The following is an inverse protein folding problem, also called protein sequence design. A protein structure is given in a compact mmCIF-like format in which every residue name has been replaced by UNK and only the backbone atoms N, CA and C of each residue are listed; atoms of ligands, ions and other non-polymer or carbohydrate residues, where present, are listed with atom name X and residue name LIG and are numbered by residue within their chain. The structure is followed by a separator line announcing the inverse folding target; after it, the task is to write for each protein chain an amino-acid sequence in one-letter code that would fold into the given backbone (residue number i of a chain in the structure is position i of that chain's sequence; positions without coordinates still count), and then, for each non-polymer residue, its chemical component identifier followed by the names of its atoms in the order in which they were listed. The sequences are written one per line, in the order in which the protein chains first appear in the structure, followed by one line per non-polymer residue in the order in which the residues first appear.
data_IF_844610707981
#
_entry.id   IF_844610707981
#
_cell.length_a   1.000
_cell.length_b   1.000
_cell.length_c   1.000
_cell.angle_alpha   90.00
_cell.angle_beta   90.00
_cell.angle_gamma   90.00
#
_symmetry.space_group_name_H-M   'P 1'
#
loop_
_entity.id
_entity.type
_entity.pdbx_description
1 polymer ?
#
# COMPACT_ATOMS: atom_id res chain seq x y z
N UNK A 1 13.69 3.50 23.35
CA UNK A 1 14.49 4.37 23.54
C UNK A 1 14.89 4.74 21.99
N UNK A 2 14.41 4.69 21.06
CA UNK A 2 13.80 5.97 20.05
C UNK A 2 15.11 6.63 19.04
N UNK A 3 15.50 6.54 18.36
CA UNK A 3 15.83 6.95 17.44
C UNK A 3 15.20 7.48 16.48
N UNK A 4 14.19 8.65 17.24
CA UNK A 4 13.84 9.93 16.49
C UNK A 4 14.63 11.17 16.80
N UNK A 5 15.80 11.54 16.27
CA UNK A 5 15.90 12.48 16.82
C UNK A 5 14.82 13.69 16.14
N UNK A 6 14.26 14.08 17.67
CA UNK A 6 13.43 15.61 17.42
C UNK A 6 14.28 16.59 17.10
N UNK A 7 14.21 17.51 15.75
CA UNK A 7 14.68 18.63 15.51
C UNK A 7 13.74 19.40 16.77
N UNK A 8 14.48 19.31 18.20
CA UNK A 8 13.69 20.20 19.54
C UNK A 8 14.75 21.56 18.48
N UNK A 9 13.35 22.74 18.26
CA UNK A 9 13.35 23.81 18.29
C UNK A 9 13.97 24.59 19.42
N UNK A 10 15.04 24.36 20.04
CA UNK A 10 15.68 24.99 21.59
C UNK A 10 16.25 26.06 21.26
N UNK A 11 15.48 27.51 21.60
CA UNK A 11 16.27 28.98 21.77
C UNK A 11 18.01 28.21 22.29
N UNK A 12 19.46 28.85 21.77
CA UNK A 12 20.30 28.89 21.98
C UNK A 12 21.10 28.05 22.72
N UNK A 13 21.96 27.08 22.41
CA UNK A 13 22.72 26.13 22.94
C UNK A 13 23.89 26.47 21.69
N UNK A 14 24.70 26.79 21.35
CA UNK A 14 26.22 26.86 20.17
C UNK A 14 27.16 25.33 20.18
N UNK A 15 25.93 24.25 20.23
CA UNK A 15 26.95 22.49 20.03
C UNK A 15 26.17 22.77 18.54
N UNK A 16 26.56 22.43 17.41
CA UNK A 16 25.86 22.14 16.28
C UNK A 16 25.60 19.92 16.42
N UNK A 17 24.41 19.81 15.99
CA UNK A 17 23.84 18.40 15.49
C UNK A 17 24.79 17.29 16.53
N UNK A 18 24.37 16.46 17.56
CA UNK A 18 25.09 15.56 18.27
C UNK A 18 25.11 14.13 16.93
N UNK A 19 26.19 13.99 16.26
CA UNK A 19 26.66 12.74 15.78
C UNK A 19 26.74 11.30 16.79
N UNK A 20 25.85 10.68 16.67
CA UNK A 20 25.78 9.74 17.11
C UNK A 20 27.30 9.04 16.96
N UNK A 21 27.73 7.96 17.90
CA UNK A 21 29.36 7.33 17.78
C UNK A 21 28.88 5.96 16.62
N UNK A 22 29.53 5.36 16.02
CA UNK A 22 29.24 3.91 15.57
C UNK A 22 28.35 2.54 15.89
N UNK A 23 28.97 2.88 17.51
CA UNK A 23 28.50 1.60 17.98
C UNK A 23 26.73 2.18 18.90
N UNK A 24 26.79 3.49 18.98
CA UNK A 24 25.38 4.15 18.96
C UNK A 24 23.96 3.52 18.68
N UNK A 25 25.02 4.14 16.86
CA UNK A 25 23.82 4.02 15.85
C UNK A 25 23.56 2.52 15.61
N UNK A 26 24.62 1.25 15.73
CA UNK A 26 24.32 -0.01 15.66
C UNK A 26 23.38 -0.60 17.06
N UNK A 27 23.49 -0.01 18.07
CA UNK A 27 22.77 -0.23 19.10
C UNK A 27 21.17 0.16 18.76
N UNK A 28 20.65 1.51 18.07
CA UNK A 28 19.69 2.35 17.99
C UNK A 28 18.96 1.48 16.55
N UNK A 29 19.92 0.88 15.70
CA UNK A 29 19.31 -0.10 14.21
C UNK A 29 19.03 -1.41 15.01
N UNK A 30 19.32 -1.80 16.01
CA UNK A 30 19.38 -3.58 16.75
C UNK A 30 17.97 -3.65 16.71
N UNK A 31 17.47 -4.68 16.53
CA UNK A 31 16.32 -5.43 16.61
C UNK A 31 16.36 -6.67 16.72
N UNK A 32 16.09 -7.29 18.21
CA UNK A 32 16.41 -8.81 18.88
C UNK A 32 14.87 -9.18 18.40
N UNK A 33 14.44 -10.31 17.32
CA UNK A 33 13.32 -10.84 17.21
C UNK A 33 13.39 -12.07 16.97
N UNK A 34 12.88 -13.07 18.30
CA UNK A 34 12.38 -14.62 18.18
C UNK A 34 14.45 -15.17 18.48
N UNK A 35 15.06 -14.91 19.08
CA UNK A 35 16.59 -14.67 18.83
C UNK A 35 17.32 -14.44 17.68
N UNK A 36 16.94 -13.80 16.89
CA UNK A 36 17.71 -12.91 15.60
C UNK A 36 17.92 -11.97 15.89
N UNK A 37 18.77 -11.24 15.54
CA UNK A 37 19.19 -10.24 15.41
C UNK A 37 18.94 -9.68 14.22
N UNK A 38 18.40 -8.21 14.09
CA UNK A 38 18.10 -7.91 12.62
C UNK A 38 18.22 -6.13 12.75
N UNK A 39 18.78 -5.10 11.53
CA UNK A 39 19.29 -4.14 11.89
C UNK A 39 18.32 -2.99 11.00
N UNK A 40 17.43 -2.28 11.64
CA UNK A 40 16.37 -1.56 10.85
C UNK A 40 16.87 -0.23 10.60
N UNK A 41 16.65 0.60 9.39
CA UNK A 41 17.34 2.40 9.37
C UNK A 41 15.92 2.37 8.84
N UNK A 42 15.56 3.81 9.05
CA UNK A 42 14.82 4.41 8.05
C UNK A 42 12.89 3.65 8.43
N UNK A 43 13.02 3.29 10.05
CA UNK A 43 11.34 2.69 10.61
C UNK A 43 11.33 1.74 9.94
N UNK A 44 11.58 0.95 8.85
CA UNK A 44 11.40 -0.43 8.48
C UNK A 44 12.21 -1.33 7.32
N UNK A 45 13.38 -0.46 6.75
CA UNK A 45 13.91 -0.89 6.06
C UNK A 45 14.76 -1.79 6.61
N UNK A 46 15.20 -3.03 6.25
CA UNK A 46 16.07 -4.17 6.97
C UNK A 46 17.37 -4.27 6.09
N UNK A 47 18.55 -4.20 6.58
CA UNK A 47 19.78 -3.77 6.12
C UNK A 47 20.32 -4.69 7.18
N UNK A 48 21.76 -5.32 5.99
CA UNK A 48 23.34 -6.20 6.64
C UNK A 48 24.07 -5.14 7.19
N UNK A 49 24.51 -5.58 8.54
CA UNK A 49 26.08 -4.95 9.07
C UNK A 49 26.11 -3.81 8.36
N UNK A 50 27.04 -4.18 6.58
CA UNK A 50 27.87 -3.64 5.99
C UNK A 50 27.29 -2.49 5.36
N UNK A 51 25.63 -2.65 4.99
CA UNK A 51 25.15 -2.11 4.55
C UNK A 51 24.38 -1.02 5.47
N UNK A 52 24.21 -1.04 6.93
CA UNK A 52 24.17 -0.23 8.06
C UNK A 52 25.21 0.90 8.24
N UNK A 53 26.58 -0.01 7.45
CA UNK A 53 28.20 0.99 7.63
C UNK A 53 27.62 2.23 7.32
N UNK A 54 27.43 1.50 5.46
CA UNK A 54 27.15 2.43 4.60
C UNK A 54 26.09 3.58 4.90
N UNK A 55 25.55 3.12 5.79
CA UNK A 55 24.15 3.89 5.63
C UNK A 55 24.56 5.16 6.85
N UNK A 56 25.35 4.39 7.97
CA UNK A 56 26.01 5.85 9.23
C UNK A 56 27.44 6.33 8.74
N UNK A 57 27.55 6.04 7.89
CA UNK A 57 29.10 7.01 6.94
C UNK A 57 28.45 8.03 5.91
N UNK A 58 27.08 7.96 5.38
CA UNK A 58 26.53 8.85 4.61
C UNK A 58 25.60 10.10 5.61
N UNK A 59 25.17 9.53 6.58
CA UNK A 59 24.36 10.04 7.07
C UNK A 59 25.59 11.42 8.03
N UNK A 60 26.21 10.86 8.22
CA UNK A 60 27.31 11.39 9.75
C UNK A 60 28.99 11.13 8.96
N UNK A 61 29.40 11.07 7.89
CA UNK A 61 30.70 11.13 7.54
C UNK A 61 31.53 12.23 6.45
N UNK A 62 29.80 12.99 6.26
CA UNK A 62 30.41 14.19 5.60
C UNK A 62 30.58 14.76 4.61
N UNK A 63 30.23 13.54 3.08
CA UNK A 63 30.62 13.76 2.34
C UNK A 63 28.96 14.06 1.04
N UNK A 64 28.95 15.25 0.46
CA UNK A 64 27.98 15.52 -0.51
C UNK A 64 28.42 15.36 -1.82
N UNK A 65 27.73 14.34 -2.33
CA UNK A 65 28.13 13.73 -3.71
C UNK A 65 27.30 14.03 -4.76
N UNK A 66 27.29 15.01 -5.98
CA UNK A 66 26.97 15.45 -6.91
C UNK A 66 26.58 14.63 -8.09
N UNK A 67 24.98 14.37 -8.48
CA UNK A 67 25.10 13.52 -9.70
C UNK A 67 23.62 13.51 -10.64
N UNK A 68 23.69 14.47 -11.39
CA UNK A 68 22.65 15.00 -12.30
C UNK A 68 22.03 13.83 -13.54
N UNK A 69 20.69 13.77 -12.95
CA UNK A 69 19.96 11.90 -13.78
C UNK A 69 18.97 12.35 -14.10
N UNK A 70 18.01 12.91 -14.99
CA UNK A 70 16.67 13.35 -14.95
C UNK A 70 16.20 12.04 -15.92
N UNK A 71 15.87 11.18 -14.98
CA UNK A 71 14.58 10.47 -15.53
C UNK A 71 13.07 10.33 -15.09
N UNK A 72 11.82 10.54 -15.45
CA UNK A 72 10.33 10.57 -14.99
C UNK A 72 10.46 8.73 -14.88
N UNK A 73 10.28 8.05 -13.71
CA UNK A 73 10.16 6.88 -13.72
C UNK A 73 9.13 6.29 -12.62
N UNK A 74 8.76 5.17 -12.03
CA UNK A 74 7.33 4.98 -11.74
C UNK A 74 7.13 3.99 -10.41
N UNK A 75 5.89 3.28 -10.05
CA UNK A 75 5.50 2.86 -8.27
C UNK A 75 6.54 1.85 -8.37
N UNK A 76 7.22 1.61 -7.63
CA UNK A 76 8.44 0.55 -6.96
C UNK A 76 7.81 -0.67 -7.06
N UNK A 77 8.35 -2.30 -7.54
CA UNK A 77 7.83 -3.26 -7.08
C UNK A 77 9.36 -3.53 -7.04
N UNK A 78 9.18 -4.72 -5.93
CA UNK A 78 9.94 -5.44 -5.46
C UNK A 78 10.85 -6.49 -6.69
N UNK A 79 12.15 -6.73 -7.11
CA UNK A 79 12.40 -8.23 -7.74
C UNK A 79 12.88 -9.04 -7.38
N UNK A 80 13.25 -10.37 -7.61
CA UNK A 80 14.03 -11.07 -7.28
C UNK A 80 14.05 -12.05 -8.45
N UNK A 81 15.77 -12.37 -8.52
CA UNK A 81 16.52 -12.78 -9.87
C UNK A 81 15.70 -11.77 -11.07
N UNK A 82 15.54 -11.06 -11.15
CA UNK A 82 14.99 -9.81 -12.30
C UNK A 82 13.51 -10.28 -12.82
N UNK A 83 12.38 -11.08 -11.78
CA UNK A 83 11.38 -11.36 -11.76
C UNK A 83 10.45 -10.44 -11.00
N UNK A 84 9.42 -9.32 -11.43
CA UNK A 84 8.45 -9.04 -10.11
C UNK A 84 8.37 -10.37 -8.99
N UNK A 85 8.72 -9.43 -7.75
CA UNK A 85 8.50 -10.61 -6.81
C UNK A 85 6.68 -10.53 -6.26
N UNK A 86 5.87 -10.99 -6.72
CA UNK A 86 4.41 -10.91 -6.37
C UNK A 86 3.59 -11.93 -6.34
N UNK A 87 2.46 -12.34 -5.68
CA UNK A 87 1.80 -13.18 -6.00
C UNK A 87 1.32 -14.12 -7.11
N UNK A 88 1.17 -15.10 -7.11
CA UNK A 88 0.43 -15.68 -8.53
C UNK A 88 -1.29 -14.90 -8.15
N UNK A 89 -1.74 -14.98 -9.17
CA UNK A 89 -3.08 -14.36 -9.23
C UNK A 89 -3.93 -15.00 -8.65
N UNK A 90 -3.83 -16.61 -8.26
CA UNK A 90 -4.42 -17.66 -7.09
C UNK A 90 -4.23 -17.14 -5.61
N UNK A 91 -3.05 -16.39 -5.51
CA UNK A 91 -2.08 -16.51 -4.14
C UNK A 91 -2.43 -15.34 -3.78
N UNK A 92 -2.74 -14.31 -4.44
CA UNK A 92 -3.30 -12.79 -4.22
C UNK A 92 -4.51 -13.10 -3.67
N UNK A 93 -5.60 -13.89 -4.38
CA UNK A 93 -7.35 -13.72 -3.66
C UNK A 93 -6.75 -14.78 -2.86
N UNK A 94 -6.38 -15.24 -1.83
CA UNK A 94 -6.17 -16.07 -0.52
C UNK A 94 -5.04 -15.83 0.14
N UNK A 95 -5.08 -14.71 0.80
CA UNK A 95 -4.07 -14.19 1.39
C UNK A 95 -4.41 -14.01 3.05
N UNK A 96 -4.16 -15.12 3.74
CA UNK A 96 -5.20 -16.28 5.15
C UNK A 96 -4.13 -15.14 6.20
N UNK A 97 -4.71 -14.60 6.92
CA UNK A 97 -3.52 -14.11 8.22
C UNK A 97 -4.49 -13.93 9.41
N UNK A 98 -2.91 -13.80 10.25
CA UNK A 98 -3.90 -14.16 12.08
C UNK A 98 -3.26 -12.98 12.05
N UNK A 99 -3.73 -12.57 13.67
CA UNK A 99 -3.11 -11.17 14.68
C UNK A 99 -3.37 -12.10 16.00
N UNK A 100 -1.61 -11.66 16.28
CA UNK A 100 -0.99 -12.56 17.69
C UNK A 100 -1.71 -11.80 18.88
N UNK A 101 -2.39 -12.90 20.22
CA UNK A 101 -2.55 -12.48 20.81
C UNK A 101 -1.07 -11.53 21.68
N UNK A 102 -0.04 -11.69 21.58
CA UNK A 102 0.38 -11.00 22.27
C UNK A 102 1.02 -9.34 21.83
N UNK A 103 -0.05 -9.18 21.12
CA UNK A 103 -0.40 -8.03 21.32
C UNK A 103 -1.19 -7.15 22.51
N UNK A 104 -1.62 -7.90 23.40
CA UNK A 104 -1.91 -7.71 24.70
C UNK A 104 -3.10 -6.91 24.58
N UNK A 105 -3.06 -5.55 25.03
CA UNK A 105 -4.16 -4.33 25.11
C UNK A 105 -4.28 -3.78 24.07
N UNK A 106 -3.61 -4.19 22.85
CA UNK A 106 -3.53 -3.51 21.15
C UNK A 106 -4.14 -4.45 20.87
N UNK A 107 -4.63 -5.53 20.97
CA UNK A 107 -5.31 -6.63 20.27
C UNK A 107 -6.28 -6.53 19.20
N UNK A 108 -7.43 -5.96 19.53
CA UNK A 108 -8.59 -5.11 19.00
C UNK A 108 -8.19 -4.11 18.07
N UNK A 109 -7.33 -3.16 18.52
CA UNK A 109 -6.89 -2.39 17.81
C UNK A 109 -6.28 -2.94 16.64
N UNK A 110 -5.24 -3.73 16.63
CA UNK A 110 -4.50 -4.17 15.34
C UNK A 110 -5.42 -4.95 14.39
N UNK A 111 -6.41 -5.68 15.31
CA UNK A 111 -7.31 -6.61 13.93
C UNK A 111 -8.55 -5.60 13.30
N UNK A 112 -8.84 -4.56 14.25
CA UNK A 112 -9.63 -3.14 13.23
C UNK A 112 -8.76 -2.58 12.45
N UNK A 113 -7.40 -2.18 12.55
CA UNK A 113 -6.71 -1.27 11.74
C UNK A 113 -6.10 -2.13 10.51
N UNK A 114 -5.83 -3.48 10.61
CA UNK A 114 -5.58 -4.47 9.93
C UNK A 114 -6.48 -4.95 8.88
N UNK A 115 -8.08 -4.66 9.44
CA UNK A 115 -9.25 -4.84 8.47
C UNK A 115 -9.37 -3.75 7.62
N UNK A 116 -9.14 -2.62 8.49
CA UNK A 116 -9.70 -1.34 7.36
C UNK A 116 -8.31 -1.58 6.06
N UNK A 117 -6.67 -1.55 6.13
CA UNK A 117 -5.79 -1.70 5.82
C UNK A 117 -5.82 -2.52 4.32
N UNK A 118 -6.25 -3.89 4.67
CA UNK A 118 -6.53 -4.90 3.65
C UNK A 118 -7.87 -4.76 2.79
N UNK A 119 -8.67 -4.17 3.34
CA UNK A 119 -9.65 -3.32 2.58
C UNK A 119 -9.30 -2.61 1.54
N UNK A 120 -8.58 -1.50 2.05
CA UNK A 120 -8.14 -0.41 1.15
C UNK A 120 -7.57 -0.89 0.06
N UNK A 121 -6.65 -2.19 0.16
CA UNK A 121 -5.60 -2.62 -1.13
C UNK A 121 -6.76 -3.26 -1.66
N UNK A 122 -7.62 -4.36 -1.25
CA UNK A 122 -8.51 -4.80 -1.91
C UNK A 122 -9.37 -4.01 -2.75
N UNK A 123 -9.67 -2.89 -2.63
CA UNK A 123 -10.88 -2.11 -3.17
C UNK A 123 -10.24 -1.44 -4.44
N UNK A 124 -8.82 -2.01 -4.75
CA UNK A 124 -8.01 -1.03 -5.75
C UNK A 124 -7.29 -2.43 -6.35
N UNK A 125 -7.33 -3.42 -6.13
CA UNK A 125 -6.28 -5.01 -7.10
C UNK A 125 -7.13 -6.31 -6.88
N UNK A 126 -6.47 -6.96 -7.39
CA UNK A 126 -7.00 -8.40 -7.41
C UNK A 126 -6.89 -9.29 -6.48
N UNK A 127 -6.47 -8.62 -5.19
CA UNK A 127 -6.21 -9.21 -3.83
C UNK A 127 -7.07 -9.73 -2.83
N UNK A 128 -7.36 -10.46 -2.14
CA UNK A 128 -8.33 -10.99 -0.99
C UNK A 128 -7.75 -11.76 0.45
N UNK A 129 -7.99 -11.03 1.36
CA UNK A 129 -7.45 -10.90 2.42
C UNK A 129 -8.23 -11.64 3.16
N UNK A 130 -7.94 -12.73 3.93
CA UNK A 130 -8.86 -13.46 5.13
C UNK A 130 -8.49 -13.62 6.25
N UNK A 131 -8.55 -12.96 7.18
CA UNK A 131 -8.29 -12.86 8.90
C UNK A 131 -8.94 -14.30 9.60
N UNK A 132 -8.00 -15.11 9.62
CA UNK A 132 -7.91 -16.88 10.74
C UNK A 132 -8.02 -16.15 12.36
N UNK A 133 -9.06 -15.70 13.08
CA UNK A 133 -9.29 -15.17 14.45
C UNK A 133 -8.72 -16.61 14.85
N UNK A 134 -8.91 -18.03 14.22
CA UNK A 134 -8.67 -19.33 15.24
C UNK A 134 -7.31 -19.79 15.46
N UNK A 135 -6.26 -19.19 14.94
CA UNK A 135 -4.74 -19.23 14.77
C UNK A 135 -4.27 -17.71 15.50
N UNK A 136 -4.99 -16.83 15.84
CA UNK A 136 -4.28 -15.74 16.93
C UNK A 136 -3.71 -16.48 18.34
N UNK A 137 -3.88 -17.74 18.97
CA UNK A 137 -3.07 -18.18 19.90
C UNK A 137 -2.00 -19.03 19.40
N UNK A 138 -1.52 -18.52 17.81
CA UNK A 138 -0.17 -19.53 17.43
C UNK A 138 -0.26 -19.11 16.15
N UNK A 139 0.09 -17.48 15.96
CA UNK A 139 0.34 -16.39 14.80
C UNK A 139 1.75 -16.15 14.78
N UNK A 140 1.96 -17.04 14.27
CA UNK A 140 3.72 -17.31 13.96
C UNK A 140 3.84 -17.03 12.01
N UNK A 141 5.13 -16.72 11.83
CA UNK A 141 5.31 -16.66 10.14
C UNK A 141 5.84 -18.19 10.16
N UNK A 142 5.97 -19.30 10.82
CA UNK A 142 6.06 -21.15 10.43
C UNK A 142 4.54 -21.32 10.04
N UNK A 143 3.08 -20.80 10.48
CA UNK A 143 1.93 -21.34 10.79
C UNK A 143 1.64 -21.40 9.46
N UNK A 144 1.42 -22.19 9.12
CA UNK A 144 1.03 -22.46 7.40
C UNK A 144 -0.75 -23.12 6.85
N UNK A 145 -1.05 -22.72 7.96
CA UNK A 145 -2.43 -22.47 8.30
C UNK A 145 -3.10 -21.25 7.58
N UNK A 146 -1.87 -20.15 7.97
CA UNK A 146 -1.92 -18.33 7.40
C UNK A 146 -1.00 -18.21 6.57
N UNK A 147 -1.42 -17.52 5.25
CA UNK A 147 0.07 -16.81 4.51
C UNK A 147 1.12 -16.31 5.13
N UNK A 148 0.52 -15.33 6.36
CA UNK A 148 1.52 -14.53 7.63
C UNK A 148 0.59 -14.34 8.78
N UNK A 149 1.82 -13.87 9.08
CA UNK A 149 1.24 -13.61 10.60
C UNK A 149 1.26 -12.00 10.62
N UNK A 150 0.71 -11.69 11.93
CA UNK A 150 0.78 -10.28 12.25
C UNK A 150 1.18 -9.54 13.80
N UNK A 151 2.16 -9.53 13.77
CA UNK A 151 2.57 -9.55 15.33
C UNK A 151 3.11 -8.24 15.96
N UNK A 152 3.12 -8.24 17.49
CA UNK A 152 4.00 -6.73 17.88
C UNK A 152 5.61 -7.32 17.60
N UNK A 153 6.03 -5.95 18.16
CA UNK A 153 7.99 -6.37 18.21
C UNK A 153 8.04 -5.01 18.85
N UNK A 154 9.45 -4.92 19.76
CA UNK A 154 9.96 -3.72 20.26
C UNK A 154 10.74 -2.83 19.68
N UNK A 155 10.74 -3.37 18.24
CA UNK A 155 12.05 -2.57 17.10
C UNK A 155 11.00 -1.04 16.76
N UNK A 156 12.03 -0.41 16.46
CA UNK A 156 11.24 1.14 15.77
C UNK A 156 10.78 0.88 14.42
N UNK A 157 9.42 1.83 14.01
CA UNK A 157 8.62 1.42 13.82
C UNK A 157 7.68 -0.04 13.32
N UNK A 158 7.45 -0.60 12.37
CA UNK A 158 6.79 -1.41 11.34
C UNK A 158 7.98 -2.42 10.53
N UNK A 159 7.51 -3.66 10.05
CA UNK A 159 8.55 -3.91 8.89
C UNK A 159 7.43 -4.94 8.38
N UNK A 160 7.35 -5.74 7.07
CA UNK A 160 7.01 -6.57 6.71
C UNK A 160 8.08 -7.70 5.58
N UNK A 161 7.21 -8.56 5.30
CA UNK A 161 7.78 -9.10 3.99
C UNK A 161 7.50 -9.38 2.89
N UNK A 162 8.08 -9.69 1.69
CA UNK A 162 7.98 -9.63 0.06
C UNK A 162 7.26 -10.95 -0.25
N UNK A 163 6.43 -11.04 -0.83
CA UNK A 163 5.75 -12.51 -1.41
C UNK A 163 6.47 -13.57 -1.53
N UNK A 164 8.13 -13.23 -2.46
CA UNK A 164 9.05 -14.15 -1.94
C UNK A 164 9.39 -15.01 -0.48
N UNK A 165 8.78 -14.22 0.23
CA UNK A 165 8.65 -14.73 2.03
C UNK A 165 9.32 -14.31 2.93
N UNK A 166 10.79 -13.17 2.56
CA UNK A 166 11.39 -12.91 3.38
C UNK A 166 12.18 -11.39 3.44
N UNK A 167 12.49 -10.84 4.45
CA UNK A 167 12.65 -9.34 4.35
C UNK A 167 13.34 -9.29 6.10
N UNK A 168 12.51 -8.47 6.96
CA UNK A 168 13.20 -8.38 7.94
C UNK A 168 12.32 -10.07 8.75
N UNK A 169 11.39 -9.90 8.79
CA UNK A 169 11.24 -11.62 9.58
C UNK A 169 10.18 -12.21 8.45
N UNK A 170 10.63 -13.04 8.35
CA UNK A 170 10.10 -14.23 7.03
C UNK A 170 8.64 -14.70 7.76
N UNK A 171 7.50 -14.01 6.36
CA UNK A 171 5.86 -14.45 6.55
C UNK A 171 5.29 -13.25 7.74
N UNK A 172 5.96 -12.70 8.52
CA UNK A 172 5.44 -11.89 9.80
C UNK A 172 5.74 -10.41 9.20
N UNK A 173 4.38 -9.70 9.15
CA UNK A 173 3.88 -8.07 9.22
C UNK A 173 4.30 -8.17 10.89
N UNK A 174 5.12 -7.35 11.31
CA UNK A 174 5.82 -6.85 13.22
C UNK A 174 5.75 -5.37 13.34
N UNK A 175 4.84 -4.96 14.20
CA UNK A 175 4.24 -3.81 14.73
C UNK A 175 4.33 -3.00 16.07
N UNK A 176 5.54 -1.97 16.11
CA UNK A 176 5.08 -1.31 17.40
C UNK A 176 3.92 0.17 17.26
N UNK A 177 3.16 -0.50 18.02
CA UNK A 177 2.63 0.92 18.30
C UNK A 177 2.99 1.73 19.52
N UNK A 178 3.67 1.75 19.85
CA UNK A 178 4.55 2.89 21.05
C UNK A 178 5.41 3.70 20.01
N UNK A 179 5.76 3.10 18.82
CA UNK A 179 6.40 4.60 17.75
C UNK A 179 5.00 5.11 17.12
N UNK A 180 4.11 5.01 17.30
CA UNK A 180 3.24 6.05 16.17
C UNK A 180 1.70 6.18 16.92
N UNK A 181 1.96 6.80 18.52
CA UNK A 181 1.15 7.30 19.12
C UNK A 181 1.07 9.04 19.19
N UNK A 182 2.27 9.44 18.47
CA UNK A 182 1.98 11.07 18.33
C UNK A 182 2.81 11.19 16.56
N UNK A 183 2.48 12.53 16.24
CA UNK A 183 1.89 13.09 14.73
C UNK A 183 1.14 12.69 13.96
N UNK A 184 1.29 12.84 12.61
CA UNK A 184 0.45 12.79 11.60
C UNK A 184 0.46 11.26 10.93
N UNK A 185 1.45 10.47 11.01
CA UNK A 185 1.12 9.26 10.64
C UNK A 185 0.62 8.21 12.08
N UNK A 186 -0.44 7.48 11.37
CA UNK A 186 -1.09 6.58 12.23
C UNK A 186 -0.62 4.88 12.44
N UNK A 187 -0.75 4.39 13.29
CA UNK A 187 -0.93 2.96 12.99
C UNK A 187 -1.44 2.36 11.82
N UNK A 188 -2.29 3.29 11.87
CA UNK A 188 -3.15 2.35 10.18
C UNK A 188 -2.96 2.50 9.05
N UNK A 189 -2.30 4.04 8.74
CA UNK A 189 -1.30 3.96 7.69
C UNK A 189 -0.12 3.35 7.75
N UNK A 190 0.28 3.20 8.67
CA UNK A 190 1.81 2.10 8.64
C UNK A 190 1.31 0.89 8.29
N UNK A 191 0.41 0.00 8.48
CA UNK A 191 -0.14 -1.40 8.28
C UNK A 191 -0.75 -0.99 6.59
N UNK A 192 -1.28 0.15 6.19
CA UNK A 192 -1.26 0.27 4.74
C UNK A 192 -0.19 -0.15 4.17
N UNK A 193 1.25 0.69 4.34
CA UNK A 193 2.21 0.73 3.66
C UNK A 193 2.42 -0.72 4.15
N UNK A 194 2.63 -1.33 5.43
CA UNK A 194 3.59 -2.53 5.18
C UNK A 194 2.71 -3.74 4.49
N UNK A 195 1.34 -3.49 4.36
CA UNK A 195 0.82 -4.84 3.56
C UNK A 195 0.89 -4.19 1.75
N UNK A 196 1.29 -3.06 1.29
CA UNK A 196 2.35 -3.06 0.03
C UNK A 196 3.14 -3.80 0.18
N UNK A 197 4.12 -3.69 0.92
CA UNK A 197 5.52 -4.61 0.75
C UNK A 197 4.90 -6.11 1.25
N UNK A 198 3.72 -6.57 1.33
CA UNK A 198 3.04 -7.95 1.41
C UNK A 198 2.90 -8.34 -0.19
N UNK A 199 2.44 -7.22 -0.74
CA UNK A 199 1.91 -7.13 -2.12
C UNK A 199 2.88 -6.93 -3.14
N UNK A 200 4.34 -6.98 -2.94
CA UNK A 200 5.78 -6.50 -3.60
C UNK A 200 5.80 -5.38 -3.87
N UNK A 201 5.10 -4.39 -3.11
CA UNK A 201 5.72 -2.24 -3.91
C UNK A 201 6.39 -2.48 -2.67
N UNK A 202 7.93 -1.86 -2.98
CA UNK A 202 8.83 -1.79 -2.40
C UNK A 202 8.74 0.21 -2.36
N UNK A 203 9.81 0.91 -1.94
CA UNK A 203 9.66 1.99 -1.15
C UNK A 203 9.92 2.85 -2.66
N UNK A 204 9.07 3.86 -2.63
CA UNK A 204 9.23 4.49 -3.47
C UNK A 204 10.12 6.00 -3.66
N UNK A 205 10.97 6.23 -2.25
CA UNK A 205 12.14 7.16 -2.30
C UNK A 205 13.24 7.02 -2.83
N UNK A 206 13.54 5.70 -3.23
CA UNK A 206 14.93 5.16 -4.29
C UNK A 206 14.39 5.71 -5.68
N UNK A 207 13.39 6.50 -6.16
CA UNK A 207 13.18 6.56 -7.31
C UNK A 207 13.16 8.43 -7.14
N UNK A 208 13.14 8.80 -6.16
CA UNK A 208 13.09 10.10 -5.98
C UNK A 208 14.40 10.64 -7.05
N UNK A 209 14.70 12.23 -7.63
CA UNK A 209 15.37 12.73 -8.13
C UNK A 209 16.46 12.82 -7.04
N UNK A 210 17.96 12.58 -6.95
CA UNK A 210 19.06 12.21 -6.40
C UNK A 210 18.25 12.28 -4.75
N UNK A 211 17.55 10.69 -4.47
CA UNK A 211 17.88 10.29 -2.88
C UNK A 211 18.69 10.70 -2.18
N UNK A 212 17.83 10.81 -0.99
CA UNK A 212 19.00 11.12 0.11
C UNK A 212 19.08 9.79 1.50
N UNK A 213 17.77 8.79 0.69
CA UNK A 213 17.69 7.66 1.39
C UNK A 213 18.03 6.91 0.50
N UNK A 214 18.44 5.40 0.70
CA UNK A 214 19.21 4.70 -0.13
C UNK A 214 18.18 2.66 0.23
N UNK A 215 18.12 2.60 -0.61
CA UNK A 215 16.96 1.13 -0.74
C UNK A 215 18.20 0.03 -1.43
N UNK A 216 18.07 -1.01 -1.57
CA UNK A 216 18.53 -2.02 -2.89
C UNK A 216 18.24 -2.15 -3.86
N UNK A 217 18.86 -2.17 -4.90
CA UNK A 217 19.07 -2.26 -6.31
C UNK A 217 17.79 -2.88 -7.25
N UNK A 218 17.51 -4.00 -6.67
CA UNK A 218 16.76 -4.82 -7.56
C UNK A 218 14.94 -4.82 -7.74
N UNK A 219 14.75 -3.72 -7.93
CA UNK A 219 13.14 -3.18 -8.59
C UNK A 219 13.12 -2.60 -9.83
N UNK A 220 11.90 -2.26 -10.13
CA UNK A 220 11.22 -1.87 -11.79
C UNK A 220 10.58 -0.55 -11.18
N UNK A 221 10.41 0.19 -11.45
CA UNK A 221 9.18 1.03 -11.70
C UNK A 221 7.92 0.43 -12.32
N UNK A 222 6.61 0.68 -12.11
CA UNK A 222 4.84 0.47 -12.17
C UNK A 222 4.10 1.54 -12.55
N UNK A 223 4.22 2.57 -12.30
CA UNK A 223 3.73 4.17 -12.49
C UNK A 223 4.49 5.20 -12.32
N UNK A 224 4.68 6.58 -13.11
CA UNK A 224 5.22 7.67 -12.93
C UNK A 224 5.49 7.78 -11.02
N UNK A 225 6.54 9.04 -10.87
CA UNK A 225 6.98 8.34 -9.80
C UNK A 225 6.15 10.17 -8.58
N UNK A 226 6.32 9.51 -7.34
CA UNK A 226 4.75 9.89 -6.67
C UNK A 226 5.52 10.04 -5.66
N UNK A 227 6.10 11.12 -5.50
CA UNK A 227 5.92 12.03 -4.10
C UNK A 227 5.06 12.24 -2.70
N UNK A 228 4.08 11.57 -3.44
CA UNK A 228 2.85 11.46 -1.97
C UNK A 228 2.78 9.86 -2.03
N UNK A 229 3.04 9.15 -2.69
CA UNK A 229 2.92 7.64 -2.65
C UNK A 229 2.83 7.15 -1.00
N UNK A 230 2.03 6.50 -0.83
CA UNK A 230 1.96 5.10 0.84
C UNK A 230 3.69 4.53 0.72
N UNK A 231 3.93 4.04 -0.23
CA UNK A 231 5.10 3.78 0.25
C UNK A 231 6.78 4.64 0.06
N UNK A 232 6.18 5.86 0.19
CA UNK A 232 7.38 6.93 0.44
C UNK A 232 7.25 7.34 1.44
N UNK A 233 8.69 7.24 1.63
CA UNK A 233 8.88 7.23 3.66
C UNK A 233 9.15 9.01 3.51
N UNK A 234 8.36 9.67 4.97
CA UNK A 234 7.99 10.71 4.89
C UNK A 234 9.52 11.39 5.32
N UNK A 235 10.03 11.00 5.85
CA UNK A 235 11.60 11.46 6.37
C UNK A 235 12.29 11.51 5.27
N UNK A 236 12.06 11.30 4.07
CA UNK A 236 13.28 11.15 2.96
C UNK A 236 12.79 12.38 1.77
N UNK A 237 14.10 13.07 1.23
CA UNK A 237 13.77 14.08 0.11
C UNK A 237 13.14 13.49 -0.46
N UNK A 238 12.05 14.57 -1.25
CA UNK A 238 11.16 14.23 -2.41
C UNK A 238 9.75 13.80 -1.79
N UNK A 239 9.71 13.48 -0.39
CA UNK A 239 7.84 12.85 0.10
C UNK A 239 7.49 14.16 0.48
N UNK A 240 6.05 14.02 -0.22
CA UNK A 240 4.92 15.10 0.40
C UNK A 240 3.53 14.65 1.10
N UNK A 241 3.88 13.16 1.02
CA UNK A 241 2.89 12.68 1.76
C UNK A 241 3.61 12.46 3.55
N UNK A 242 3.39 13.84 4.32
CA UNK A 242 3.58 14.32 5.81
C UNK A 242 2.27 13.91 6.48
N UNK A 243 1.47 13.31 5.90
CA UNK A 243 0.15 13.35 6.65
C UNK A 243 -0.03 11.90 6.84
N UNK A 244 -1.45 11.05 7.19
CA UNK A 244 -1.51 9.72 7.61
C UNK A 244 -1.17 9.04 6.01
N UNK A 245 -0.09 8.64 5.30
CA UNK A 245 0.39 7.26 4.61
C UNK A 245 -0.97 6.78 3.74
N UNK A 246 -1.43 7.77 3.06
CA UNK A 246 -2.74 7.07 2.68
C UNK A 246 -2.49 6.66 1.06
N UNK A 247 -2.94 5.75 0.58
CA UNK A 247 -2.98 4.97 -0.71
C UNK A 247 -3.32 6.25 -1.69
N UNK A 248 -2.61 6.54 -2.91
CA UNK A 248 -2.70 7.73 -3.59
C UNK A 248 -3.35 6.74 -5.01
N UNK A 249 -3.62 7.48 -5.74
CA UNK A 249 -4.28 7.42 -7.35
C UNK A 249 -3.02 6.66 -8.39
N UNK A 250 -1.52 6.82 -7.99
CA UNK A 250 -0.31 6.75 -8.74
C UNK A 250 -0.19 4.42 -7.96
N UNK A 251 -0.40 4.77 -6.82
CA UNK A 251 -0.56 3.46 -6.21
C UNK A 251 -1.37 2.53 -6.55
N UNK A 252 -2.61 3.20 -6.11
CA UNK A 252 -3.76 2.24 -6.95
C UNK A 252 -3.63 1.56 -8.05
N UNK A 253 -2.62 2.44 -9.80
CA UNK A 253 -2.53 2.03 -10.34
C UNK A 253 -1.69 0.65 -10.48
N UNK A 254 -0.61 1.33 -9.80
CA UNK A 254 0.63 0.33 -9.60
C UNK A 254 0.19 -1.28 -9.20
N UNK A 255 -0.83 -0.95 -8.40
CA UNK A 255 -1.06 -2.33 -7.91
C UNK A 255 -2.27 -3.00 -8.60
N UNK A 256 -2.89 -2.22 -8.60
CA UNK A 256 -4.24 -3.01 -10.26
C UNK A 256 -3.27 -3.33 -11.38
N UNK A 257 -1.77 -3.22 -11.92
CA UNK A 257 -1.05 -3.21 -12.95
C UNK A 257 -0.15 -4.59 -12.68
N UNK A 258 0.20 -4.86 -11.15
CA UNK A 258 0.66 -6.01 -10.76
C UNK A 258 -0.51 -6.72 -10.43
N UNK A 259 -1.23 -6.92 -10.00
CA UNK A 259 -2.96 -7.60 -9.61
C UNK A 259 -3.93 -7.30 -10.08
N UNK A 260 -3.57 -7.61 -11.90
CA UNK A 260 -4.64 -7.38 -12.52
C UNK A 260 -6.00 -8.11 -12.36
N UNK A 261 -6.81 -7.15 -11.95
CA UNK A 261 -7.92 -7.46 -11.17
C UNK A 261 -8.91 -6.05 -10.37
N UNK A 262 -9.73 -5.59 -11.20
CA UNK A 262 -10.32 -4.57 -10.81
C UNK A 262 -11.42 -5.82 -9.51
N UNK A 263 -12.24 -4.64 -9.21
CA UNK A 263 -13.35 -5.21 -8.42
C UNK A 263 -14.32 -5.38 -9.62
N UNK A 264 -13.92 -6.52 -10.74
CA UNK A 264 -15.41 -7.40 -11.30
C UNK A 264 -16.25 -7.46 -10.42
N UNK A 265 -15.34 -8.52 -9.89
CA UNK A 265 -16.77 -9.55 -8.67
C UNK A 265 -17.90 -8.66 -8.36
N UNK A 266 -17.61 -7.53 -7.90
CA UNK A 266 -18.83 -6.35 -7.01
C UNK A 266 -18.95 -5.58 -8.13
N UNK A 267 -18.26 -5.01 -9.11
CA UNK A 267 -18.94 -4.09 -10.11
C UNK A 267 -19.60 -4.98 -11.20
N UNK A 268 -19.15 -6.34 -11.41
CA UNK A 268 -19.80 -7.23 -12.56
C UNK A 268 -20.79 -7.66 -11.69
N UNK A 269 -20.96 -7.78 -10.75
CA UNK A 269 -22.34 -8.40 -9.62
C UNK A 269 -23.44 -7.07 -10.05
N UNK A 270 -23.22 -5.96 -9.26
CA UNK A 270 -23.69 -4.75 -9.53
C UNK A 270 -24.59 -4.29 -11.01
N UNK A 271 -23.55 -4.91 -12.03
CA UNK A 271 -23.67 -4.58 -13.29
C UNK A 271 -24.62 -5.47 -13.98
N UNK A 272 -24.51 -6.89 -13.51
CA UNK A 272 -25.29 -7.97 -13.89
C UNK A 272 -26.72 -8.11 -13.20
N UNK A 273 -26.39 -7.73 -12.00
CA UNK A 273 -28.00 -7.55 -11.14
C UNK A 273 -28.83 -6.32 -12.04
N UNK A 274 -27.99 -4.67 -12.30
CA UNK A 274 -28.51 -4.12 -13.02
C UNK A 274 -29.53 -4.13 -14.59
N UNK A 275 -28.59 -5.19 -15.25
CA UNK A 275 -28.78 -5.49 -16.34
C UNK A 275 -29.89 -6.71 -16.41
N UNK A 276 -30.21 -7.53 -15.37
CA UNK A 276 -31.41 -7.85 -14.90
C UNK A 276 -32.16 -7.72 -14.61
N UNK A 277 -32.74 -6.40 -14.05
CA UNK A 277 -33.65 -6.15 -13.12
C UNK A 277 -33.81 -4.89 -13.86
N UNK A 278 -33.45 -3.99 -14.56
CA UNK A 278 -33.79 -2.95 -15.35
C UNK A 278 -33.17 -3.17 -17.29
N UNK A 279 -33.62 -3.88 -17.94
CA UNK A 279 -33.40 -4.36 -19.14
C UNK A 279 -33.65 -3.31 -20.11
N UNK A 280 -34.47 -2.74 -19.67
CA UNK A 280 -35.03 -1.66 -20.70
C UNK A 280 -33.80 0.01 -20.61
N UNK A 281 -32.80 -0.25 -19.86
CA UNK A 281 -32.03 0.78 -19.90
C UNK A 281 -30.66 0.27 -20.19
N UNK A 282 -30.56 -1.00 -19.73
CA UNK A 282 -29.11 -2.13 -19.61
C UNK A 282 -29.09 -3.30 -20.69
N UNK A 283 -28.92 -2.84 -22.19
CA UNK A 283 -29.20 -3.95 -22.83
C UNK A 283 -28.41 -3.59 -23.70
N UNK A 284 -27.50 -4.58 -24.66
CA UNK A 284 -27.88 -5.84 -24.12
C UNK A 284 -27.45 -6.57 -22.68
N UNK A 285 -28.00 -7.48 -22.01
CA UNK A 285 -27.71 -7.78 -20.94
C UNK A 285 -25.52 -8.66 -21.07
N UNK A 286 -25.06 -8.35 -20.32
CA UNK A 286 -23.87 -8.07 -20.50
C UNK A 286 -23.00 -8.23 -20.59
N UNK A 287 -22.62 -6.77 -21.66
CA UNK A 287 -21.92 -6.52 -22.43
C UNK A 287 -20.52 -6.75 -21.69
N UNK A 288 -19.28 -6.44 -22.27
CA UNK A 288 -17.77 -6.65 -21.52
C UNK A 288 -17.69 -5.06 -20.85
N UNK A 289 -17.10 -5.81 -19.99
CA UNK A 289 -16.73 -4.73 -18.77
C UNK A 289 -15.32 -4.10 -19.05
N UNK A 290 -15.30 -3.04 -19.18
CA UNK A 290 -14.10 -2.02 -19.61
C UNK A 290 -13.83 -1.24 -18.03
N UNK A 291 -12.80 -0.66 -18.74
CA UNK A 291 -11.68 0.01 -17.49
C UNK A 291 -11.20 0.81 -18.27
N UNK A 292 -11.57 2.65 -17.45
CA UNK A 292 -10.60 3.33 -17.79
C UNK A 292 -11.26 4.64 -17.73
N UNK A 293 -10.00 5.82 -17.61
CA UNK A 293 -10.75 7.12 -17.28
C UNK A 293 -11.05 6.87 -15.94
N UNK A 294 -10.78 6.76 -14.94
CA UNK A 294 -10.70 6.78 -13.78
C UNK A 294 -12.25 5.65 -13.30
N UNK A 295 -13.22 4.69 -14.08
CA UNK A 295 -14.36 3.88 -14.01
C UNK A 295 -13.95 2.66 -14.41
N UNK A 296 -14.51 1.68 -13.48
CA UNK A 296 -15.16 0.55 -14.24
C UNK A 296 -16.38 0.65 -15.36
N UNK A 297 -16.74 0.05 -16.23
CA UNK A 297 -17.88 0.44 -16.70
C UNK A 297 -18.24 -0.47 -17.78
N UNK A 298 -19.80 -0.49 -18.36
CA UNK A 298 -20.29 -0.86 -19.31
C UNK A 298 -20.90 0.03 -20.46
N UNK A 299 -20.47 -0.82 -21.71
CA UNK A 299 -21.77 0.33 -22.66
C UNK A 299 -22.59 -0.48 -22.88
N UNK A 300 -23.86 -0.36 -22.87
CA UNK A 300 -24.92 -1.52 -23.28
C UNK A 300 -25.41 -0.52 -24.77
N UNK A 301 -25.02 -1.06 -25.90
CA UNK A 301 -25.32 -1.10 -27.46
C UNK A 301 -26.60 -0.75 -27.77
N UNK A 302 -27.53 -1.81 -26.85
CA UNK A 302 -28.92 -0.91 -27.58
C UNK A 302 -29.61 -0.04 -27.17
N UNK A 303 -29.55 0.16 -25.87
CA UNK A 303 -29.91 1.24 -25.05
C UNK A 303 -28.91 2.33 -25.27
N UNK A 304 -28.07 2.65 -25.94
CA UNK A 304 -26.95 3.59 -26.08
C UNK A 304 -26.54 4.37 -24.75
N UNK A 305 -26.19 3.36 -23.34
CA UNK A 305 -26.15 3.74 -22.15
C UNK A 305 -25.03 3.17 -21.52
N UNK A 306 -24.14 3.97 -20.85
CA UNK A 306 -23.04 3.30 -19.54
C UNK A 306 -23.82 3.79 -18.57
N UNK A 307 -22.78 2.37 -17.73
CA UNK A 307 -22.83 2.22 -16.05
C UNK A 307 -21.63 1.74 -15.76
N UNK A 308 -21.18 2.83 -14.77
CA UNK A 308 -19.79 2.60 -14.07
C UNK A 308 -19.55 2.99 -12.64
N UNK A 309 -18.61 2.37 -12.04
CA UNK A 309 -18.02 2.86 -10.57
C UNK A 309 -16.99 3.57 -10.84
N UNK A 310 -16.95 4.40 -10.25
CA UNK A 310 -15.93 5.43 -9.99
C UNK A 310 -15.04 4.34 -9.02
N UNK A 311 -13.59 4.49 -9.54
CA UNK A 311 -12.37 4.23 -8.90
C UNK A 311 -11.77 5.21 -7.82
N UNK A 312 -12.24 6.24 -7.60
CA UNK A 312 -11.88 7.21 -6.80
C UNK A 312 -12.65 7.06 -5.52
N UNK A 313 -14.09 7.03 -5.47
CA UNK A 313 -14.91 7.10 -4.55
C UNK A 313 -15.72 5.98 -4.54
N UNK A 314 -16.04 4.78 -5.41
CA UNK A 314 -16.67 4.17 -5.46
C UNK A 314 -18.48 4.38 -5.56
N UNK A 315 -18.83 5.51 -5.96
CA UNK A 315 -19.97 6.20 -6.52
C UNK A 315 -20.20 5.34 -7.61
N UNK A 316 -21.76 5.21 -8.22
CA UNK A 316 -22.30 4.37 -9.53
C UNK A 316 -22.72 5.59 -10.08
N UNK A 317 -22.52 5.62 -11.56
CA UNK A 317 -22.66 6.40 -12.46
C UNK A 317 -23.43 6.28 -14.08
N UNK A 318 -24.27 6.80 -13.96
CA UNK A 318 -25.38 6.39 -15.31
C UNK A 318 -25.27 7.49 -16.52
N UNK A 319 -25.02 7.23 -17.42
CA UNK A 319 -25.18 8.06 -18.58
C UNK A 319 -25.67 7.41 -19.82
N UNK A 320 -27.44 8.28 -20.23
CA UNK A 320 -28.22 7.60 -20.90
C UNK A 320 -28.20 7.80 -22.55
N UNK A 321 -28.77 7.16 -23.57
CA UNK A 321 -28.95 7.79 -24.77
C UNK A 321 -28.82 9.12 -25.21
N UNK A 322 -28.40 10.07 -25.91
CA UNK A 322 -28.81 11.22 -26.53
C UNK A 322 -27.88 12.34 -25.83
N UNK A 323 -26.75 12.01 -25.13
CA UNK A 323 -25.77 12.97 -24.58
C UNK A 323 -24.40 13.29 -25.03
N UNK A 324 -24.39 12.70 -26.94
CA UNK A 324 -23.62 13.08 -27.48
C UNK A 324 -22.47 12.22 -27.89
N UNK A 325 -22.52 11.09 -28.57
CA UNK A 325 -21.39 10.38 -28.26
C UNK A 325 -21.08 10.13 -29.63
N UNK A 326 -19.97 10.73 -30.52
CA UNK A 326 -19.75 9.97 -31.89
C UNK A 326 -18.09 9.36 -31.50
N UNK A 327 -18.51 8.13 -31.24
CA UNK A 327 -17.23 7.21 -31.81
C UNK A 327 -15.87 6.80 -30.81
N UNK A 328 -16.09 5.77 -30.14
CA UNK A 328 -14.75 5.55 -29.32
C UNK A 328 -13.49 6.45 -29.05
N UNK A 329 -13.53 6.45 -27.36
CA UNK A 329 -12.64 6.85 -26.87
C UNK A 329 -12.92 8.49 -26.01
N UNK A 330 -12.83 8.34 -24.90
CA UNK A 330 -12.87 9.47 -24.24
C UNK A 330 -14.37 9.86 -23.81
N UNK A 331 -15.00 10.00 -22.97
CA UNK A 331 -15.52 10.86 -21.90
C UNK A 331 -15.94 11.87 -21.60
N UNK A 332 -16.10 13.26 -22.33
CA UNK A 332 -15.85 14.40 -22.12
C UNK A 332 -16.58 14.69 -20.59
N UNK A 333 -15.84 15.16 -19.89
CA UNK A 333 -16.78 15.99 -18.56
C UNK A 333 -17.81 16.79 -18.82
N UNK A 334 -19.69 16.16 -18.53
CA UNK A 334 -20.52 17.11 -17.87
C UNK A 334 -21.74 16.12 -18.12
N UNK A 335 -22.29 16.01 -17.11
CA UNK A 335 -23.40 15.46 -16.42
C UNK A 335 -23.83 14.30 -17.05
N UNK A 336 -23.24 13.39 -15.53
CA UNK A 336 -23.83 12.41 -15.19
C UNK A 336 -25.19 13.12 -14.46
N UNK A 337 -26.35 11.98 -14.52
CA UNK A 337 -27.41 12.09 -14.06
C UNK A 337 -27.72 11.11 -12.84
N UNK A 338 -28.81 11.28 -11.36
CA UNK A 338 -28.61 10.48 -10.63
C UNK A 338 -30.50 9.71 -10.92
N UNK A 339 -30.09 8.74 -11.52
CA UNK A 339 -31.50 8.18 -11.80
C UNK A 339 -32.15 7.00 -10.97
N UNK A 340 -30.99 6.52 -9.84
CA UNK A 340 -31.82 5.65 -9.00
C UNK A 340 -32.10 6.17 -7.66
N UNK A 341 -33.11 5.94 -7.36
CA UNK A 341 -33.73 6.84 -5.77
C UNK A 341 -32.60 6.39 -5.10
N UNK A 342 -33.18 7.52 -3.98
CA UNK A 342 -32.17 7.60 -2.77
C UNK A 342 -32.78 6.29 -1.97
N UNK A 343 -32.62 5.56 -1.98
CA UNK A 343 -33.36 4.34 -0.65
C UNK A 343 -32.90 3.13 -0.74
N UNK A 344 -31.33 3.08 -1.47
CA UNK A 344 -30.91 1.57 -1.60
C UNK A 344 -29.32 2.05 -1.36
N UNK A 345 -28.64 2.04 -0.44
CA UNK A 345 -27.00 1.85 -0.31
C UNK A 345 -27.62 0.41 -1.20
N UNK A 346 -27.38 -0.34 -2.31
CA UNK A 346 -26.40 -1.08 -2.29
C UNK A 346 -25.58 -1.37 -1.95
N UNK A 347 -24.98 -1.31 -0.65
CA UNK A 347 -23.79 -1.80 0.13
C UNK A 347 -23.89 -3.28 -0.97
N UNK A 348 -22.45 -3.13 -1.49
CA UNK A 348 -21.32 -3.97 -2.43
C UNK A 348 -21.47 -5.29 -1.83
N UNK A 349 -22.11 -5.62 -0.67
CA UNK A 349 -22.17 -6.82 -0.06
C UNK A 349 -23.13 -7.87 -0.03
N UNK A 350 -24.41 -7.23 -0.88
CA UNK A 350 -25.46 -8.29 -1.02
C UNK A 350 -24.76 -9.21 -2.22
N UNK A 351 -23.54 -8.96 -2.93
CA UNK A 351 -22.53 -9.56 -3.54
C UNK A 351 -21.25 -10.66 -2.49
#
# INVERSE_FOLDING_TARGET
MLAAILLVSACNDDSGPVVPSWEEFVTASTVEFEGRRIYIVDFDTPVSLDELRTEYDHLYGGASADGLGSSEQSSTVNRVNGQDDVWSAMGARNLRYCVSNEFGVNQNRAINEMAQATAAWEALAGVDYHYVPDQNGNCTGANQTVTFAVRPWDGGGACAFFPSGDACVARTLVMNFAAFTAGPITSLGVFRHELGHTLGLRHEHIRAPNPSCTEGVDWRGVTAYDSASVMHYPQCRGSTNIGDLNITALDANGIATLYPGIPPAPAECFFNWASANYPTLFAPARPATQVGSGYVFRYYSTTDAFLGVSLADQHVHYMGPGLGHRSAGAAPARTWGTVLPARSCIELRGC
#
